data_IF_812172931351
#
_entry.id   IF_812172931351
#
_cell.length_a   1.000
_cell.length_b   1.000
_cell.length_c   1.000
_cell.angle_alpha   90.00
_cell.angle_beta   90.00
_cell.angle_gamma   90.00
#
_symmetry.space_group_name_H-M   'P 1'
#
loop_
_entity.id
_entity.type
_entity.pdbx_description
1 polymer ?
#
# COMPACT_ATOMS: atom_id res chain seq x y z
N UNK A 1 78.86 -47.02 -47.84
CA UNK A 1 77.41 -46.33 -48.87
C UNK A 1 76.11 -46.37 -47.59
N UNK A 2 75.56 -47.62 -46.99
CA UNK A 2 74.69 -48.08 -46.44
C UNK A 2 74.20 -47.43 -45.06
N UNK A 3 74.88 -47.12 -44.42
CA UNK A 3 74.80 -46.73 -43.20
C UNK A 3 74.14 -44.89 -43.22
N UNK A 4 75.04 -44.32 -43.79
CA UNK A 4 74.95 -42.81 -44.31
C UNK A 4 73.36 -42.90 -44.68
N UNK A 5 72.93 -43.84 -45.24
CA UNK A 5 71.52 -42.99 -46.00
C UNK A 5 70.75 -43.59 -45.03
N UNK A 6 70.97 -44.31 -43.97
CA UNK A 6 69.41 -44.72 -42.95
C UNK A 6 69.82 -43.32 -41.76
N UNK A 7 70.87 -42.81 -41.72
CA UNK A 7 70.90 -41.58 -40.75
C UNK A 7 70.18 -40.59 -41.22
N UNK A 8 70.12 -40.00 -43.01
CA UNK A 8 69.42 -39.26 -43.09
C UNK A 8 68.17 -39.37 -43.39
N UNK A 9 67.80 -40.19 -43.18
CA UNK A 9 66.17 -40.59 -43.07
C UNK A 9 65.60 -40.52 -41.36
N UNK A 10 66.66 -41.33 -41.10
CA UNK A 10 65.93 -41.04 -39.18
C UNK A 10 65.54 -39.58 -38.78
N UNK A 11 66.70 -38.69 -39.75
CA UNK A 11 67.26 -37.01 -39.55
C UNK A 11 65.60 -36.46 -39.67
N UNK A 12 65.38 -36.86 -40.89
CA UNK A 12 64.33 -36.39 -41.67
C UNK A 12 62.83 -36.79 -40.90
N UNK A 13 62.80 -37.96 -40.35
CA UNK A 13 61.44 -38.36 -39.37
C UNK A 13 61.05 -37.84 -38.31
N UNK A 14 62.82 -37.46 -37.73
CA UNK A 14 62.73 -36.47 -36.49
C UNK A 14 61.68 -35.26 -36.26
N UNK A 15 62.78 -34.52 -37.73
CA UNK A 15 62.63 -33.33 -38.57
C UNK A 15 60.66 -33.19 -38.44
N UNK A 16 60.23 -34.25 -39.58
CA UNK A 16 58.63 -34.13 -39.55
C UNK A 16 57.95 -34.44 -38.19
N UNK A 17 58.27 -35.15 -37.47
CA UNK A 17 57.65 -35.68 -36.19
C UNK A 17 57.88 -34.11 -35.60
N UNK A 18 58.63 -32.88 -35.32
CA UNK A 18 58.72 -32.01 -34.55
C UNK A 18 57.81 -30.77 -35.40
N UNK A 19 57.85 -30.99 -36.57
CA UNK A 19 57.16 -29.78 -37.23
C UNK A 19 55.40 -30.21 -36.94
N UNK A 20 55.13 -31.44 -37.20
CA UNK A 20 53.98 -32.10 -36.69
C UNK A 20 53.40 -31.62 -35.05
N UNK A 21 54.29 -31.95 -34.04
CA UNK A 21 54.42 -31.40 -32.77
C UNK A 21 54.44 -30.15 -32.77
N UNK A 22 54.80 -29.27 -33.24
CA UNK A 22 54.62 -27.82 -33.04
C UNK A 22 53.33 -27.44 -33.89
N UNK A 23 52.76 -27.89 -35.29
CA UNK A 23 51.38 -27.41 -35.84
C UNK A 23 50.44 -27.85 -34.96
N UNK A 24 50.43 -29.18 -34.28
CA UNK A 24 49.55 -29.64 -32.95
C UNK A 24 49.39 -28.71 -32.42
N UNK A 25 50.79 -28.33 -31.58
CA UNK A 25 50.83 -27.63 -30.29
C UNK A 25 49.87 -25.96 -30.73
N UNK A 26 50.65 -25.33 -31.79
CA UNK A 26 49.80 -24.20 -32.36
C UNK A 26 48.53 -24.31 -32.18
N UNK A 27 47.70 -25.43 -32.91
CA UNK A 27 46.48 -25.51 -33.09
C UNK A 27 45.71 -25.62 -31.65
N UNK A 28 46.59 -26.09 -30.77
CA UNK A 28 45.84 -26.15 -29.26
C UNK A 28 45.81 -24.83 -28.86
N UNK A 29 46.81 -24.07 -28.18
CA UNK A 29 47.01 -23.09 -28.28
C UNK A 29 45.98 -21.89 -28.86
N UNK A 30 45.56 -22.19 -30.19
CA UNK A 30 44.82 -21.36 -31.00
C UNK A 30 43.72 -21.40 -30.32
N UNK A 31 43.01 -22.91 -29.84
CA UNK A 31 41.82 -23.12 -29.69
C UNK A 31 41.37 -22.75 -28.06
N UNK A 32 42.08 -22.83 -27.66
CA UNK A 32 42.20 -22.50 -25.81
C UNK A 32 42.20 -21.05 -25.98
N UNK A 33 42.94 -19.99 -26.51
CA UNK A 33 42.68 -18.74 -26.61
C UNK A 33 41.53 -18.30 -26.97
N UNK A 34 41.00 -18.99 -28.50
CA UNK A 34 39.70 -18.77 -29.07
C UNK A 34 38.22 -19.35 -28.05
N UNK A 35 38.89 -20.11 -26.91
CA UNK A 35 37.56 -20.61 -25.87
C UNK A 35 37.92 -19.55 -25.15
N UNK A 36 38.92 -19.02 -24.77
CA UNK A 36 39.05 -18.08 -23.34
C UNK A 36 38.50 -16.50 -23.55
N UNK A 37 38.42 -16.43 -24.91
CA UNK A 37 38.36 -14.83 -25.53
C UNK A 37 36.39 -14.89 -25.65
N UNK A 38 35.68 -16.32 -25.74
CA UNK A 38 34.15 -16.48 -25.70
C UNK A 38 34.15 -16.49 -24.32
N UNK A 39 34.55 -17.09 -23.46
CA UNK A 39 34.35 -16.68 -22.20
C UNK A 39 34.43 -15.52 -21.63
N UNK A 40 35.56 -14.74 -21.90
CA UNK A 40 35.73 -13.16 -21.54
C UNK A 40 34.35 -12.54 -22.28
N UNK A 41 34.13 -12.63 -23.17
CA UNK A 41 32.68 -12.01 -24.05
C UNK A 41 31.32 -12.12 -23.21
N UNK A 42 31.48 -13.60 -22.50
CA UNK A 42 30.07 -13.85 -22.16
C UNK A 42 30.09 -12.88 -20.91
N UNK A 43 30.84 -13.36 -19.74
CA UNK A 43 31.08 -13.00 -18.51
C UNK A 43 30.84 -11.51 -18.58
N UNK A 44 31.96 -10.59 -19.61
CA UNK A 44 31.37 -9.05 -20.06
C UNK A 44 30.07 -8.63 -20.21
N UNK A 45 29.21 -9.74 -21.11
CA UNK A 45 27.76 -9.32 -21.33
C UNK A 45 26.69 -9.55 -20.20
N UNK A 46 27.25 -10.61 -18.93
CA UNK A 46 26.71 -10.62 -17.69
C UNK A 46 26.81 -9.74 -17.37
N UNK A 47 28.26 -9.13 -16.76
CA UNK A 47 28.60 -7.82 -16.04
C UNK A 47 26.91 -6.71 -16.44
N UNK A 48 27.63 -6.30 -17.80
CA UNK A 48 26.58 -5.58 -18.38
C UNK A 48 25.23 -5.48 -18.28
N UNK A 49 24.46 -6.73 -18.36
CA UNK A 49 23.14 -7.30 -18.51
C UNK A 49 23.24 -6.70 -16.91
N UNK A 50 24.25 -7.27 -15.93
CA UNK A 50 23.88 -6.84 -13.96
C UNK A 50 23.91 -5.54 -13.77
N UNK A 51 24.77 -4.43 -14.38
CA UNK A 51 25.07 -3.33 -14.48
C UNK A 51 23.71 -2.44 -14.41
N UNK A 52 22.93 -2.88 -15.69
CA UNK A 52 21.39 -2.63 -15.93
C UNK A 52 20.39 -3.06 -15.14
N UNK A 53 20.35 -4.25 -14.82
CA UNK A 53 19.27 -4.14 -13.35
C UNK A 53 19.38 -3.77 -12.11
N UNK A 54 20.66 -3.24 -11.81
CA UNK A 54 21.19 -2.30 -10.97
C UNK A 54 20.62 -1.40 -10.66
N UNK A 55 20.76 -0.89 -12.05
CA UNK A 55 20.69 0.94 -12.29
C UNK A 55 19.14 0.87 -12.11
N UNK A 56 18.42 -0.50 -12.75
CA UNK A 56 16.57 -0.36 -12.84
C UNK A 56 15.97 -0.53 -11.51
N UNK A 57 16.92 -1.53 -10.53
CA UNK A 57 16.33 -1.70 -9.52
C UNK A 57 16.31 -0.24 -8.37
N UNK A 58 17.63 0.54 -8.52
CA UNK A 58 17.78 1.96 -8.30
C UNK A 58 16.69 2.73 -8.50
N UNK A 59 16.22 2.67 -9.80
CA UNK A 59 15.41 3.76 -9.96
C UNK A 59 13.89 3.89 -9.58
N UNK A 60 13.37 2.27 -9.67
CA UNK A 60 12.02 1.55 -9.24
C UNK A 60 11.96 2.15 -7.46
N UNK A 61 13.25 1.77 -6.75
CA UNK A 61 13.31 2.16 -4.99
C UNK A 61 13.20 3.67 -5.28
N UNK A 62 13.93 4.61 -5.81
CA UNK A 62 13.66 5.85 -5.85
C UNK A 62 11.90 6.52 -6.16
N UNK A 63 11.75 5.90 -7.09
CA UNK A 63 9.34 6.05 -7.24
C UNK A 63 9.33 5.76 -6.18
N UNK A 64 9.90 4.99 -5.39
CA UNK A 64 8.78 3.86 -4.35
C UNK A 64 8.76 4.96 -3.52
N UNK A 65 9.93 5.37 -2.69
CA UNK A 65 10.24 6.53 -2.08
C UNK A 65 9.20 8.00 -2.28
N UNK A 66 9.18 8.02 -3.64
CA UNK A 66 8.93 9.45 -3.86
C UNK A 66 7.38 9.32 -3.98
N UNK A 67 6.70 8.08 -3.83
CA UNK A 67 5.45 7.59 -3.94
C UNK A 67 4.89 7.47 -2.56
N UNK A 68 5.97 7.08 -1.84
CA UNK A 68 5.61 7.00 -0.27
C UNK A 68 5.58 8.55 0.59
N UNK A 69 6.32 9.27 -0.03
CA UNK A 69 6.16 10.88 0.69
C UNK A 69 5.39 11.65 -0.04
N UNK A 70 4.72 11.48 -0.94
CA UNK A 70 3.41 11.65 -1.70
C UNK A 70 1.77 11.33 -0.92
N UNK A 71 2.35 10.05 -0.33
CA UNK A 71 1.46 8.94 0.60
C UNK A 71 1.42 9.81 1.99
N UNK A 72 2.50 9.82 2.25
CA UNK A 72 2.66 10.50 4.26
C UNK A 72 1.94 12.03 3.70
N UNK A 73 2.30 12.86 2.92
CA UNK A 73 1.54 14.23 2.35
C UNK A 73 0.06 14.31 2.32
N UNK A 74 -0.43 13.34 1.43
CA UNK A 74 -1.69 12.87 1.06
C UNK A 74 -2.12 12.43 2.44
N UNK A 75 -1.76 11.52 3.87
CA UNK A 75 -2.93 11.16 4.75
C UNK A 75 -2.61 12.12 6.00
N UNK A 76 -1.63 13.22 5.89
CA UNK A 76 -1.38 14.32 6.94
C UNK A 76 -2.26 15.62 6.54
N UNK A 77 -2.55 15.44 5.14
CA UNK A 77 -3.11 17.11 4.90
C UNK A 77 -4.25 16.84 5.63
N UNK A 78 -5.07 18.20 6.51
CA UNK A 78 -5.93 18.23 6.99
C UNK A 78 -7.23 18.78 6.15
N UNK A 79 -8.14 17.73 6.28
CA UNK A 79 -9.29 18.17 5.05
C UNK A 79 -9.66 19.61 5.33
N UNK A 80 -9.91 20.65 4.90
CA UNK A 80 -11.21 21.83 4.70
C UNK A 80 -12.33 21.93 5.09
N UNK A 81 -12.85 22.13 5.95
CA UNK A 81 -14.03 23.17 6.79
C UNK A 81 -14.74 24.29 6.25
N UNK A 82 -16.12 24.39 6.46
CA UNK A 82 -16.62 25.90 5.95
C UNK A 82 -15.99 26.61 7.24
N UNK A 83 -15.50 28.28 6.82
CA UNK A 83 -15.67 29.08 8.11
C UNK A 83 -17.19 29.46 8.14
N UNK A 84 -17.75 29.20 7.64
CA UNK A 84 -19.36 30.14 7.82
C UNK A 84 -20.49 28.50 7.79
N UNK A 85 -21.28 27.96 7.96
CA UNK A 85 -22.53 26.67 7.63
C UNK A 85 -21.81 25.63 8.75
N UNK A 86 -22.48 24.49 8.44
CA UNK A 86 -22.26 23.38 9.20
C UNK A 86 -21.51 22.15 8.57
N UNK A 87 -20.55 22.14 9.19
CA UNK A 87 -19.36 21.07 9.24
C UNK A 87 -20.14 19.88 10.03
N UNK A 88 -20.13 18.72 9.00
CA UNK A 88 -21.19 17.11 9.52
C UNK A 88 -19.71 16.45 9.31
N UNK A 89 -19.44 15.81 10.10
CA UNK A 89 -18.25 14.25 9.80
C UNK A 89 -18.97 13.31 10.43
N UNK A 90 -19.09 12.44 9.33
CA UNK A 90 -19.53 10.62 9.46
C UNK A 90 -18.81 9.99 9.80
N UNK A 91 -17.92 9.46 10.45
CA UNK A 91 -17.71 8.32 10.92
C UNK A 91 -17.94 6.95 11.09
N UNK A 92 -17.48 6.02 10.23
CA UNK A 92 -18.08 4.41 10.29
C UNK A 92 -17.57 3.19 9.53
N UNK A 93 -18.18 2.46 9.12
CA UNK A 93 -17.55 1.44 8.00
C UNK A 93 -18.41 1.42 6.79
N UNK A 94 -18.85 0.19 5.70
CA UNK A 94 -19.26 0.21 4.52
C UNK A 94 -20.48 0.75 4.58
N UNK A 95 -21.34 0.77 5.87
CA UNK A 95 -22.53 1.60 5.69
C UNK A 95 -22.45 3.41 5.56
N UNK A 96 -21.68 3.47 5.96
CA UNK A 96 -21.34 4.99 6.05
C UNK A 96 -20.73 5.65 4.92
N UNK A 97 -19.68 4.95 4.67
CA UNK A 97 -18.73 5.10 2.96
C UNK A 97 -18.17 4.06 2.59
N UNK A 98 -18.33 3.93 1.14
CA UNK A 98 -18.01 2.40 0.74
C UNK A 98 -17.34 3.03 -0.42
N UNK A 99 -16.09 1.98 -0.64
CA UNK A 99 -15.36 2.50 -2.31
C UNK A 99 -16.11 1.68 -3.17
N UNK A 100 -15.90 1.83 -4.65
CA UNK A 100 -16.51 1.76 -5.78
C UNK A 100 -15.67 -0.08 -5.86
N UNK A 101 -16.58 -1.12 -5.51
CA UNK A 101 -16.04 -2.40 -6.47
C UNK A 101 -16.66 -3.11 -6.92
N UNK A 102 -16.61 -4.43 -7.22
CA UNK A 102 -17.35 -4.97 -8.41
C UNK A 102 -18.79 -5.26 -7.44
N UNK A 103 -19.06 -5.40 -6.63
CA UNK A 103 -20.31 -5.55 -5.99
C UNK A 103 -21.07 -4.31 -5.71
N UNK A 104 -20.30 -3.22 -5.41
CA UNK A 104 -20.68 -1.84 -5.03
C UNK A 104 -20.68 -0.60 -6.31
N UNK A 105 -21.71 0.38 -6.52
CA UNK A 105 -21.64 1.04 -8.40
C UNK A 105 -21.11 2.26 -7.99
N UNK A 106 -20.65 2.81 -6.58
CA UNK A 106 -20.46 4.02 -6.10
C UNK A 106 -19.56 4.17 -5.34
N UNK A 107 -18.41 5.74 -5.25
CA UNK A 107 -17.58 6.04 -4.12
C UNK A 107 -18.16 6.83 -3.64
N UNK A 108 -17.89 6.84 -1.57
CA UNK A 108 -18.14 7.57 -1.12
C UNK A 108 -19.72 7.63 -0.55
N UNK A 109 -20.44 6.22 -0.98
CA UNK A 109 -22.16 6.14 -0.49
C UNK A 109 -21.97 4.50 0.26
N UNK A 110 -22.81 4.53 1.06
CA UNK A 110 -22.89 3.56 2.37
C UNK A 110 -24.00 2.47 1.48
N UNK A 111 -23.06 1.48 1.87
CA UNK A 111 -23.48 0.07 1.31
C UNK A 111 -24.98 -0.45 1.61
N UNK A 112 -25.80 0.26 2.20
CA UNK A 112 -27.13 0.37 2.79
C UNK A 112 -27.93 0.33 1.77
N UNK A 113 -27.59 1.64 1.02
CA UNK A 113 -28.57 2.47 0.12
C UNK A 113 -28.62 2.07 -1.22
N UNK A 114 -29.81 2.59 -1.45
CA UNK A 114 -30.38 1.95 -2.86
C UNK A 114 -29.63 2.86 -4.04
N UNK A 115 -29.42 4.43 -3.76
CA UNK A 115 -28.59 5.44 -4.56
C UNK A 115 -28.40 6.59 -3.44
N UNK A 116 -27.49 7.46 -3.78
CA UNK A 116 -26.73 8.33 -3.08
C UNK A 116 -27.62 9.01 -1.93
N UNK A 117 -29.00 9.59 -2.45
CA UNK A 117 -29.68 10.48 -1.57
C UNK A 117 -30.57 9.33 -0.32
N UNK A 118 -30.12 8.04 -0.33
CA UNK A 118 -30.84 7.52 0.41
C UNK A 118 -29.95 6.94 1.45
N UNK A 119 -28.69 7.23 1.59
CA UNK A 119 -27.42 7.00 2.53
C UNK A 119 -27.74 7.71 3.78
N UNK A 120 -27.62 7.29 4.86
CA UNK A 120 -27.64 8.09 6.19
C UNK A 120 -27.01 9.50 6.09
N UNK A 121 -25.80 9.26 5.78
CA UNK A 121 -24.82 10.57 5.59
C UNK A 121 -25.98 11.72 4.72
N UNK A 122 -25.88 11.20 3.65
CA UNK A 122 -26.45 12.72 2.63
C UNK A 122 -28.08 12.70 3.21
N UNK A 123 -28.98 12.00 3.77
CA UNK A 123 -30.03 12.32 4.25
C UNK A 123 -29.75 13.59 5.73
N UNK A 124 -28.45 12.95 6.22
CA UNK A 124 -28.20 14.05 7.82
C UNK A 124 -27.97 15.24 7.12
N UNK A 125 -26.92 15.11 5.87
CA UNK A 125 -26.89 16.32 5.39
C UNK A 125 -27.60 16.87 4.72
N UNK A 126 -28.47 16.33 4.20
CA UNK A 126 -29.92 17.55 3.48
C UNK A 126 -30.59 17.68 4.88
N UNK A 127 -30.81 16.88 5.39
CA UNK A 127 -32.04 17.66 6.61
C UNK A 127 -31.09 18.58 7.48
N UNK A 128 -29.86 18.63 7.65
CA UNK A 128 -29.44 20.07 8.04
C UNK A 128 -29.32 21.14 7.11
N UNK A 129 -29.07 21.13 5.77
CA UNK A 129 -29.64 21.84 5.16
C UNK A 129 -30.62 22.57 5.21
N UNK A 130 -31.92 22.00 4.97
CA UNK A 130 -32.79 21.99 4.71
C UNK A 130 -33.78 22.83 6.15
N UNK A 131 -33.36 22.64 7.44
CA UNK A 131 -33.68 22.66 9.05
C UNK A 131 -33.32 24.40 9.16
N UNK A 132 -31.78 24.46 8.62
CA UNK A 132 -31.02 25.22 9.17
C UNK A 132 -30.72 26.27 7.94
N UNK A 133 -30.97 26.57 6.83
CA UNK A 133 -31.03 27.05 5.43
C UNK A 133 -29.22 27.69 5.54
N UNK A 134 -28.42 26.55 6.02
CA UNK A 134 -27.17 26.86 5.88
C UNK A 134 -26.37 26.10 4.83
N UNK A 135 -24.86 26.01 4.47
CA UNK A 135 -24.25 25.53 3.54
C UNK A 135 -24.21 23.98 4.59
N UNK A 136 -24.12 23.35 4.06
CA UNK A 136 -23.69 22.12 4.87
C UNK A 136 -22.50 21.45 4.05
N UNK A 137 -21.45 21.21 4.41
CA UNK A 137 -20.03 20.74 4.36
C UNK A 137 -19.91 19.05 5.05
N UNK A 138 -19.95 18.07 3.90
CA UNK A 138 -19.82 16.67 4.71
C UNK A 138 -18.67 16.07 4.39
N UNK A 139 -18.15 15.43 5.19
CA UNK A 139 -17.39 14.27 4.61
C UNK A 139 -17.51 13.28 5.97
N UNK A 140 -17.56 11.96 4.87
CA UNK A 140 -17.16 10.72 5.47
C UNK A 140 -16.22 9.98 5.47
N UNK A 141 -15.77 8.97 6.27
CA UNK A 141 -14.35 8.33 6.38
C UNK A 141 -14.93 6.56 6.70
N UNK A 142 -14.64 5.92 5.95
CA UNK A 142 -14.52 4.71 6.24
C UNK A 142 -13.78 4.11 7.48
N UNK A 143 -13.85 4.10 8.37
CA UNK A 143 -12.93 3.34 9.66
C UNK A 143 -12.93 2.21 9.83
N UNK A 144 -13.40 0.91 8.83
CA UNK A 144 -13.22 -1.00 9.16
C UNK A 144 -12.07 -0.85 9.35
N UNK A 145 -10.50 -0.16 9.55
CA UNK A 145 -9.48 -0.81 9.66
C UNK A 145 -9.76 -0.58 11.52
N UNK A 146 -10.51 0.18 12.04
CA UNK A 146 -10.40 0.44 13.92
C UNK A 146 -11.38 -1.08 13.91
N UNK A 147 -12.25 -1.18 13.61
CA UNK A 147 -13.47 -2.80 13.78
C UNK A 147 -12.38 -3.82 14.28
N UNK A 148 -11.59 -4.49 12.83
CA UNK A 148 -10.77 -5.07 12.87
C UNK A 148 -9.66 -5.36 13.38
N UNK A 149 -8.95 -4.26 13.78
CA UNK A 149 -7.37 -4.15 14.67
C UNK A 149 -7.77 -4.29 15.66
N UNK A 150 -7.98 -5.48 16.71
CA UNK A 150 -8.46 -5.22 18.06
C UNK A 150 -7.41 -5.21 18.78
N UNK A 151 -5.79 -5.68 18.60
CA UNK A 151 -4.95 -5.03 19.33
C UNK A 151 -4.62 -4.20 19.37
N UNK A 152 -4.77 -3.46 18.56
CA UNK A 152 -4.13 -2.22 17.81
C UNK A 152 -4.75 -0.86 17.37
N UNK A 153 -6.20 -0.42 17.85
CA UNK A 153 -7.13 0.32 17.74
C UNK A 153 -7.07 1.60 18.40
N UNK A 154 -5.98 1.76 19.04
CA UNK A 154 -5.37 3.18 19.44
C UNK A 154 -4.58 3.31 18.74
N UNK A 155 -3.79 2.64 17.70
CA UNK A 155 -2.67 3.16 17.29
C UNK A 155 -3.51 4.03 15.60
N UNK A 156 -4.71 3.20 15.45
CA UNK A 156 -5.36 4.01 14.42
C UNK A 156 -6.05 5.10 14.40
N UNK A 157 -6.41 5.63 15.63
CA UNK A 157 -7.29 6.80 15.90
C UNK A 157 -6.27 7.95 14.88
N UNK A 158 -5.08 7.95 15.14
CA UNK A 158 -4.19 9.18 14.12
C UNK A 158 -4.76 9.34 12.68
N UNK A 159 -5.36 8.15 12.11
CA UNK A 159 -6.19 8.11 10.79
C UNK A 159 -7.34 9.24 10.67
N UNK A 160 -7.86 9.53 12.20
CA UNK A 160 -8.63 10.82 12.28
C UNK A 160 -8.34 11.84 12.60
N UNK A 161 -7.00 12.26 12.03
CA UNK A 161 -6.61 13.65 12.87
C UNK A 161 -6.61 14.66 11.61
N UNK A 162 -6.83 14.27 10.22
CA UNK A 162 -6.78 15.08 9.29
C UNK A 162 -8.66 15.49 8.97
N UNK A 163 -9.28 14.50 9.44
CA UNK A 163 -10.77 15.34 9.62
C UNK A 163 -10.59 16.14 11.17
N UNK A 164 -10.49 16.05 11.86
CA UNK A 164 -10.72 16.25 12.96
C UNK A 164 -10.50 17.88 13.81
N UNK A 165 -11.19 18.47 14.17
CA UNK A 165 -10.91 19.77 13.93
C UNK A 165 -11.80 20.27 15.22
N UNK A 166 -11.60 21.71 15.03
CA UNK A 166 -12.77 22.87 16.28
C UNK A 166 -14.04 22.99 15.48
N UNK A 167 -13.67 23.14 14.53
CA UNK A 167 -14.52 23.88 13.14
C UNK A 167 -15.49 22.59 12.88
N UNK A 168 -15.82 21.56 13.96
CA UNK A 168 -17.41 20.91 13.42
C UNK A 168 -18.13 21.02 14.11
N UNK A 169 -19.57 21.12 13.88
CA UNK A 169 -20.17 21.24 13.99
C UNK A 169 -21.37 20.02 14.53
N UNK A 170 -21.12 18.67 13.95
CA UNK A 170 -22.11 17.07 14.16
C UNK A 170 -20.54 16.46 13.54
N UNK A 171 -20.61 14.93 14.50
CA UNK A 171 -19.90 13.98 14.15
C UNK A 171 -20.86 13.17 14.61
N UNK A 172 -20.99 12.21 13.80
CA UNK A 172 -21.50 10.70 13.45
C UNK A 172 -20.90 9.26 13.66
N UNK A 173 -21.17 8.70 14.65
CA UNK A 173 -20.09 7.77 14.84
C UNK A 173 -21.08 6.00 14.38
N UNK A 174 -20.81 5.44 13.59
CA UNK A 174 -21.58 4.17 13.25
C UNK A 174 -20.39 3.20 12.83
N UNK A 175 -19.91 2.05 14.17
CA UNK A 175 -19.44 1.37 14.08
C UNK A 175 -19.84 0.18 14.64
N UNK A 176 -19.31 -0.87 14.81
CA UNK A 176 -19.12 -1.79 15.54
C UNK A 176 -19.66 -3.73 14.75
N UNK A 177 -20.47 -3.86 13.29
CA UNK A 177 -20.69 -4.82 12.69
C UNK A 177 -19.58 -5.41 12.06
N UNK A 178 -18.28 -5.36 12.25
CA UNK A 178 -17.28 -6.26 11.60
C UNK A 178 -16.32 -5.91 12.67
N UNK A 179 -16.51 -5.75 14.70
CA UNK A 179 -15.83 -6.52 15.31
C UNK A 179 -16.25 -7.67 15.46
N UNK A 180 -15.00 -8.30 15.81
CA UNK A 180 -15.00 -9.65 15.93
C UNK A 180 -14.66 -10.32 17.52
N UNK A 181 -13.94 -9.25 17.58
CA UNK A 181 -13.19 -9.52 19.16
C UNK A 181 -13.86 -8.65 20.11
N UNK A 182 -14.62 -8.42 20.67
CA UNK A 182 -14.81 -7.82 22.07
C UNK A 182 -14.67 -7.58 23.02
N UNK A 183 -13.68 -8.12 23.46
CA UNK A 183 -13.11 -8.46 24.88
C UNK A 183 -12.44 -6.67 25.24
N UNK A 184 -12.30 -6.12 24.39
CA UNK A 184 -11.72 -4.49 24.83
C UNK A 184 -12.69 -3.54 24.24
N UNK A 185 -13.85 -4.19 23.50
CA UNK A 185 -14.57 -3.25 22.44
C UNK A 185 -15.17 -1.87 23.32
N UNK A 186 -15.45 -2.05 24.69
CA UNK A 186 -16.03 -0.94 25.37
C UNK A 186 -14.78 0.28 25.70
N UNK A 187 -14.05 -0.64 26.21
CA UNK A 187 -12.63 0.50 26.53
C UNK A 187 -12.04 1.02 25.24
N UNK A 188 -11.94 0.33 24.11
CA UNK A 188 -11.55 1.03 23.14
C UNK A 188 -12.34 2.20 22.26
N UNK A 189 -13.84 1.92 22.56
CA UNK A 189 -14.74 2.46 21.77
C UNK A 189 -15.06 3.62 23.17
N UNK A 190 -14.83 3.80 24.38
CA UNK A 190 -14.78 4.74 25.15
C UNK A 190 -13.74 5.72 24.67
N UNK A 191 -12.28 4.92 23.81
CA UNK A 191 -10.72 5.76 23.92
C UNK A 191 -11.26 6.32 22.80
N UNK A 192 -12.07 6.04 21.47
CA UNK A 192 -12.58 6.46 20.48
C UNK A 192 -13.16 7.63 20.62
N UNK A 193 -14.10 7.94 21.54
CA UNK A 193 -14.83 8.76 22.05
C UNK A 193 -14.25 10.06 22.60
N UNK A 194 -13.48 10.19 23.59
CA UNK A 194 -12.38 10.23 23.78
C UNK A 194 -11.43 11.28 23.14
N UNK A 195 -10.83 10.65 22.11
CA UNK A 195 -9.90 11.22 21.07
C UNK A 195 -10.53 12.13 20.30
N UNK A 196 -12.00 12.03 19.75
CA UNK A 196 -12.67 12.60 18.99
C UNK A 196 -13.17 14.05 19.83
N UNK A 197 -13.70 13.51 20.91
CA UNK A 197 -13.88 14.66 21.44
C UNK A 197 -12.39 16.05 22.16
N UNK A 198 -11.64 15.29 22.23
CA UNK A 198 -10.13 16.04 22.79
C UNK A 198 -9.81 16.66 21.48
N UNK A 199 -10.51 16.51 20.29
CA UNK A 199 -9.91 17.02 19.19
C UNK A 199 -11.05 17.71 18.08
N UNK A 200 -12.13 17.65 18.58
CA UNK A 200 -13.47 18.67 18.24
C UNK A 200 -14.52 18.80 19.38
N UNK A 201 -13.46 19.83 20.69
CA UNK A 201 -14.85 19.74 21.25
C UNK A 201 -16.21 20.29 21.49
N UNK A 202 -16.01 21.10 20.03
CA UNK A 202 -17.80 21.86 19.86
C UNK A 202 -18.46 21.12 19.24
N UNK A 203 -18.15 19.44 19.04
CA UNK A 203 -18.77 19.26 18.06
C UNK A 203 -19.81 18.24 18.85
N UNK A 204 -20.90 18.08 18.40
CA UNK A 204 -22.35 17.37 18.94
C UNK A 204 -22.09 15.58 18.18
N UNK A 205 -21.77 15.04 19.47
CA UNK A 205 -21.47 13.81 19.08
C UNK A 205 -22.74 12.79 18.73
N UNK A 206 -22.70 12.10 17.94
CA UNK A 206 -23.98 10.94 17.94
C UNK A 206 -23.65 9.88 17.46
N UNK A 207 -23.59 8.88 18.35
CA UNK A 207 -23.49 7.36 18.23
C UNK A 207 -24.49 6.56 17.72
N UNK A 208 -24.69 5.58 16.67
CA UNK A 208 -25.51 5.44 15.84
C UNK A 208 -25.40 3.88 16.38
N UNK A 209 -26.46 3.10 16.51
CA UNK A 209 -26.13 1.91 16.76
C UNK A 209 -26.11 1.11 15.78
N UNK A 210 -25.80 -0.46 16.08
CA UNK A 210 -25.28 -1.50 14.86
C UNK A 210 -26.70 -1.55 14.22
N UNK A 211 -26.32 -1.25 12.60
CA UNK A 211 -27.30 -1.78 11.55
C UNK A 211 -28.07 -3.35 12.11
N UNK A 212 -27.30 -4.43 12.32
CA UNK A 212 -27.99 -5.65 12.69
C UNK A 212 -28.00 -5.35 14.10
N UNK A 213 -29.00 -6.23 14.54
CA UNK A 213 -29.26 -6.49 16.14
C UNK A 213 -27.83 -7.47 16.45
N UNK A 214 -26.90 -6.69 17.24
CA UNK A 214 -25.68 -6.98 17.84
C UNK A 214 -25.99 -7.11 19.36
N UNK A 215 -27.05 -6.79 19.94
CA UNK A 215 -27.35 -7.02 21.38
C UNK A 215 -26.20 -6.99 22.46
N UNK A 216 -25.06 -6.96 22.68
CA UNK A 216 -24.01 -6.94 23.55
C UNK A 216 -23.08 -5.86 23.22
N UNK A 217 -22.99 -5.73 21.80
CA UNK A 217 -22.14 -4.68 20.94
C UNK A 217 -23.21 -3.67 21.62
N UNK A 218 -24.09 -3.57 21.20
CA UNK A 218 -25.11 -2.08 21.27
C UNK A 218 -24.62 -1.67 22.95
N UNK A 219 -25.08 -2.94 24.38
CA UNK A 219 -24.75 -2.17 25.59
C UNK A 219 -23.53 -2.02 26.04
N UNK A 220 -22.36 -2.11 25.01
CA UNK A 220 -21.33 -1.61 25.37
C UNK A 220 -20.93 -0.39 25.20
N UNK A 221 -21.25 0.20 23.63
CA UNK A 221 -21.23 1.39 23.28
C UNK A 221 -21.95 2.52 24.12
N UNK A 222 -23.45 2.19 23.94
CA UNK A 222 -24.14 2.47 25.56
C UNK A 222 -23.04 3.16 26.51
N UNK A 223 -22.50 2.48 27.29
CA UNK A 223 -21.70 2.32 28.58
C UNK A 223 -20.73 2.86 28.40
N UNK A 224 -20.08 3.00 27.27
CA UNK A 224 -19.17 3.62 26.57
C UNK A 224 -18.82 5.53 26.63
N UNK A 225 -20.41 5.89 26.16
CA UNK A 225 -20.38 7.47 26.10
C UNK A 225 -21.11 8.06 26.94
#
# INVERSE_FOLDING_TARGET
>A
MRQTDRQGKIRLLLSLLMLLLCVAGSYYIYRYIKHETLQNKKIQGLSDYVGEMENNLKNQNQQIEEITEQLDELQHSSVTWLDQGINYFAIGNSITSHSIADYWWNDGVGMAASCEENDYVHQISKWLEDNYNESVETKSYNFYTWEVQANDRAETLQLLDKYLSDELDLITIQLSENVLDVSTFREDFEELCRYIIQKSPSAQIIVIDDFWDSGEKSSMKVNAT
#
